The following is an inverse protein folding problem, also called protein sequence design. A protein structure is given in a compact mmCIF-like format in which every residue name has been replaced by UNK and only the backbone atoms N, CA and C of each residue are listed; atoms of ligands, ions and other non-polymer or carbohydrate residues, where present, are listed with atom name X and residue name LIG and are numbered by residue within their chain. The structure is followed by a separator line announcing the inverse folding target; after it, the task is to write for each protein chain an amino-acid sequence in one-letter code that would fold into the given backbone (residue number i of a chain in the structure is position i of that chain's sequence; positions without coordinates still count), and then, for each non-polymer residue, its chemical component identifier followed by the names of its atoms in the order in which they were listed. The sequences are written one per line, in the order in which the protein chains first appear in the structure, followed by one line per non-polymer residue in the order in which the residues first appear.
data_IF_484554745765
#
_entry.id   IF_484554745765
#
_cell.length_a   1.000
_cell.length_b   1.000
_cell.length_c   1.000
_cell.angle_alpha   90.00
_cell.angle_beta   90.00
_cell.angle_gamma   90.00
#
_symmetry.space_group_name_H-M   'P 1'
#
loop_
_entity.id
_entity.type
_entity.pdbx_description
1 polymer ?
#
# COMPACT_ATOMS: atom_id res chain seq x y z
N UNK A 1 -24.07 2.78 -15.28
CA UNK A 1 -23.23 2.75 -13.34
C UNK A 1 -22.36 1.72 -13.51
N UNK A 2 -21.71 0.96 -14.13
CA UNK A 2 -20.48 -0.43 -14.06
C UNK A 2 -19.58 0.47 -14.68
N UNK A 3 -18.81 1.39 -15.01
CA UNK A 3 -17.46 2.51 -15.22
C UNK A 3 -17.79 2.87 -13.80
N UNK A 4 -17.84 3.29 -13.17
CA UNK A 4 -18.04 4.08 -12.04
C UNK A 4 -17.31 3.08 -10.53
N UNK A 5 -17.84 1.81 -10.90
CA UNK A 5 -17.80 0.72 -9.86
C UNK A 5 -15.94 0.14 -10.48
N UNK A 6 -15.72 0.01 -12.04
CA UNK A 6 -14.91 -0.77 -12.88
C UNK A 6 -13.29 -0.13 -12.47
N UNK A 7 -13.92 1.52 -12.31
CA UNK A 7 -12.69 2.83 -11.85
C UNK A 7 -12.40 2.52 -10.70
N UNK A 8 -13.42 2.84 -9.21
CA UNK A 8 -13.63 2.72 -7.90
C UNK A 8 -12.41 1.23 -7.44
N UNK A 9 -12.41 0.00 -8.18
CA UNK A 9 -11.68 -1.55 -7.88
C UNK A 9 -10.06 -1.10 -8.93
N UNK A 10 -10.44 -0.58 -10.00
CA UNK A 10 -8.75 -0.61 -10.37
C UNK A 10 -8.31 0.72 -9.53
N UNK A 11 -8.78 1.58 -8.88
CA UNK A 11 -7.71 2.54 -8.15
C UNK A 11 -7.29 1.78 -6.87
N UNK A 12 -8.67 1.31 -6.36
CA UNK A 12 -7.89 0.21 -5.30
C UNK A 12 -7.09 -0.97 -5.16
N UNK A 13 -6.95 -1.24 -6.28
CA UNK A 13 -6.01 -2.22 -7.13
C UNK A 13 -4.78 -1.89 -7.23
N UNK A 14 -4.41 -0.66 -7.80
CA UNK A 14 -3.07 -0.08 -8.29
C UNK A 14 -2.82 0.42 -6.71
N UNK A 15 -3.31 1.12 -6.29
CA UNK A 15 -3.03 1.61 -4.90
C UNK A 15 -2.54 0.58 -3.92
N UNK A 16 -3.27 -0.34 -3.72
CA UNK A 16 -2.52 -1.81 -2.90
C UNK A 16 -1.49 -2.28 -3.62
N UNK A 17 -1.60 -2.81 -5.06
CA UNK A 17 -0.15 -3.42 -5.74
C UNK A 17 0.85 -2.37 -5.20
N UNK A 18 0.80 -0.88 -5.41
CA UNK A 18 2.16 -0.29 -5.04
C UNK A 18 2.03 0.19 -3.81
N UNK A 19 1.30 0.31 -3.02
CA UNK A 19 2.03 0.06 -1.36
C UNK A 19 2.85 -1.13 -1.43
N UNK A 20 2.31 -2.63 -2.12
CA UNK A 20 2.90 -3.70 -1.34
C UNK A 20 4.49 -3.53 -1.93
N UNK A 21 4.34 -2.81 -3.85
CA UNK A 21 6.08 -2.24 -4.17
C UNK A 21 6.66 -1.53 -3.28
N UNK A 22 6.46 -0.56 -2.58
CA UNK A 22 6.66 0.87 -1.82
C UNK A 22 6.80 -0.12 -0.64
N UNK A 23 6.22 -0.90 -0.11
CA UNK A 23 6.91 -1.15 0.98
C UNK A 23 8.12 -2.50 1.28
N UNK A 24 7.83 -3.25 0.21
CA UNK A 24 8.73 -4.32 0.09
C UNK A 24 10.87 -3.28 -0.70
N UNK A 25 10.38 -1.95 -1.24
CA UNK A 25 11.51 -1.23 -1.75
C UNK A 25 12.08 -0.42 -1.18
N UNK A 26 10.84 0.70 -0.97
CA UNK A 26 11.18 1.77 -0.28
C UNK A 26 11.46 2.14 1.66
N UNK A 27 10.34 1.44 2.02
CA UNK A 27 10.08 1.33 3.50
C UNK A 27 11.24 -0.40 4.03
N UNK A 28 11.17 -1.17 3.24
CA UNK A 28 12.19 -2.37 3.37
C UNK A 28 13.38 -1.13 3.85
N UNK A 29 14.08 -0.69 2.42
CA UNK A 29 15.83 0.11 3.24
C UNK A 29 15.28 0.96 3.83
N UNK A 30 14.47 2.01 4.12
CA UNK A 30 14.52 2.22 5.22
C UNK A 30 14.85 2.41 7.05
N UNK A 31 13.94 0.90 6.74
CA UNK A 31 14.04 -0.02 8.08
C UNK A 31 14.64 -0.88 8.53
N UNK A 32 15.21 -1.17 7.75
CA UNK A 32 16.57 -2.29 7.66
C UNK A 32 17.99 -1.97 6.33
N UNK A 33 18.42 -0.88 6.79
CA UNK A 33 19.42 -0.25 6.58
C UNK A 33 20.56 -1.61 6.23
N UNK A 34 20.93 -2.56 7.05
CA UNK A 34 21.81 -3.34 6.89
C UNK A 34 21.29 -4.58 7.24
N UNK A 35 20.41 -5.58 6.26
CA UNK A 35 20.33 -6.59 5.87
C UNK A 35 20.84 -7.56 6.84
N UNK A 36 22.10 -7.81 6.51
CA UNK A 36 23.37 -8.79 7.21
C UNK A 36 23.39 -8.60 8.90
N UNK A 37 23.04 -8.03 9.36
CA UNK A 37 23.36 -7.66 10.75
C UNK A 37 22.07 -8.30 11.79
N UNK A 38 20.66 -8.71 10.86
CA UNK A 38 20.49 -10.22 11.48
C UNK A 38 20.73 -11.40 11.26
N UNK A 39 21.49 -11.60 10.85
CA UNK A 39 22.36 -12.89 11.06
C UNK A 39 23.23 -13.10 12.62
N UNK A 40 23.12 -12.22 13.13
CA UNK A 40 23.62 -12.25 14.27
C UNK A 40 23.05 -11.27 15.71
N UNK A 41 22.16 -10.64 15.25
CA UNK A 41 20.86 -10.49 16.25
C UNK A 41 19.99 -10.60 15.87
N UNK A 42 19.40 -10.50 16.86
CA UNK A 42 17.78 -10.67 16.80
C UNK A 42 16.75 -9.38 16.17
N UNK A 43 15.72 -9.57 15.93
CA UNK A 43 14.65 -8.79 15.35
C UNK A 43 14.12 -8.07 16.23
N UNK A 44 13.80 -6.47 16.99
CA UNK A 44 13.17 -6.32 17.87
C UNK A 44 11.34 -6.09 17.38
N UNK A 45 10.88 -6.39 18.69
CA UNK A 45 9.83 -7.00 18.66
C UNK A 45 8.43 -6.08 17.86
N UNK A 46 8.87 -4.89 17.49
CA UNK A 46 8.47 -4.14 16.00
C UNK A 46 8.55 -4.58 15.00
N UNK A 47 9.62 -4.20 14.53
CA UNK A 47 10.15 -5.00 13.07
C UNK A 47 9.30 -6.65 12.72
N UNK A 48 9.71 -7.62 14.22
CA UNK A 48 9.15 -9.02 13.70
C UNK A 48 7.74 -8.94 13.83
N UNK A 49 7.13 -8.42 13.89
CA UNK A 49 5.49 -8.17 13.26
C UNK A 49 5.65 -7.55 12.12
N UNK A 50 6.18 -7.19 11.46
CA UNK A 50 6.08 -7.33 9.91
C UNK A 50 7.02 -7.46 8.97
N UNK A 51 8.28 -7.94 9.68
CA UNK A 51 8.85 -8.82 9.05
C UNK A 51 9.70 -10.14 9.36
N UNK A 52 9.91 -11.22 8.97
CA UNK A 52 10.59 -12.13 9.37
C UNK A 52 12.33 -12.58 8.77
N UNK A 53 12.89 -13.40 9.85
CA UNK A 53 14.44 -13.82 9.16
C UNK A 53 14.52 -15.12 9.24
N UNK A 54 14.37 -16.28 8.06
CA UNK A 54 14.21 -17.34 7.86
C UNK A 54 14.89 -18.10 7.22
N UNK A 55 15.46 -19.45 7.69
CA UNK A 55 15.99 -20.31 6.55
C UNK A 55 16.33 -20.53 5.39
N UNK A 56 14.85 -20.04 4.86
CA UNK A 56 14.37 -19.54 3.35
C UNK A 56 15.33 -18.47 2.88
N UNK A 57 15.07 -17.58 3.54
CA UNK A 57 16.00 -15.89 3.21
C UNK A 57 17.27 -15.63 3.70
N UNK A 58 17.83 -16.85 4.07
CA UNK A 58 19.11 -17.64 4.46
C UNK A 58 19.91 -16.69 5.60
N UNK A 59 18.83 -15.99 6.70
CA UNK A 59 18.39 -15.12 7.89
C UNK A 59 18.00 -13.59 7.59
N UNK A 60 18.01 -13.54 5.88
CA UNK A 60 17.70 -11.66 5.85
C UNK A 60 16.26 -11.53 5.86
N UNK A 61 16.26 -10.65 6.59
CA UNK A 61 14.77 -10.09 6.72
C UNK A 61 13.58 -10.05 5.75
N UNK A 62 12.93 -10.94 5.90
CA UNK A 62 11.65 -10.51 4.64
C UNK A 62 10.15 -9.99 5.39
N UNK A 63 9.30 -9.16 3.80
CA UNK A 63 8.06 -8.90 4.83
C UNK A 63 7.40 -10.45 4.62
N UNK A 64 6.43 -10.08 5.64
CA UNK A 64 5.51 -11.23 6.21
C UNK A 64 4.65 -11.26 5.15
N UNK A 65 3.53 -11.94 6.01
CA UNK A 65 2.03 -11.87 5.62
C UNK A 65 1.26 -10.82 5.84
N UNK A 66 1.51 -10.37 7.30
CA UNK A 66 1.15 -9.23 7.97
C UNK A 66 1.20 -7.61 7.01
N UNK A 67 2.84 -7.48 6.86
CA UNK A 67 3.03 -6.40 6.01
C UNK A 67 2.20 -6.12 4.56
N UNK A 68 2.16 -7.58 3.84
CA UNK A 68 1.24 -7.94 2.76
C UNK A 68 0.15 -7.64 2.43
N UNK A 69 -0.57 -7.74 3.98
CA UNK A 69 -2.19 -7.02 4.26
C UNK A 69 -2.37 -6.18 4.39
N UNK A 70 -1.03 -5.43 5.34
CA UNK A 70 -1.28 -3.96 6.00
C UNK A 70 -0.91 -3.12 4.66
N UNK A 71 -0.20 -3.58 3.81
CA UNK A 71 0.39 -2.94 2.69
C UNK A 71 -1.02 -3.10 1.97
N UNK A 72 -1.52 -3.73 1.31
CA UNK A 72 -2.57 -3.85 0.30
C UNK A 72 -4.07 -3.20 1.31
N UNK A 73 -4.18 -3.11 2.71
CA UNK A 73 -5.65 -2.29 2.93
C UNK A 73 -4.77 -0.87 3.10
N UNK A 74 -3.62 -0.11 3.13
CA UNK A 74 -3.33 1.11 3.10
C UNK A 74 -3.47 1.67 1.87
N UNK A 75 -2.67 0.69 0.61
CA UNK A 75 -2.72 0.83 -0.54
C UNK A 75 -4.57 1.18 -0.78
N UNK A 76 -5.24 0.23 -0.45
CA UNK A 76 -6.91 -0.32 -0.52
C UNK A 76 -7.73 1.37 -0.31
N UNK A 77 -7.46 2.09 0.99
CA UNK A 77 -7.60 3.41 2.07
C UNK A 77 -7.35 4.41 0.75
N UNK A 78 -6.19 3.88 0.56
CA UNK A 78 -5.68 5.02 -0.44
C UNK A 78 -6.15 5.53 -1.99
N UNK A 79 -6.13 4.11 -2.45
CA UNK A 79 -6.77 4.13 -3.59
C UNK A 79 -8.75 4.68 -3.59
N UNK A 80 -9.46 3.81 -2.42
CA UNK A 80 -10.89 4.51 -2.30
C UNK A 80 -11.18 6.16 -2.11
N UNK A 81 -9.68 6.72 -1.43
CA UNK A 81 -9.51 8.37 -1.02
C UNK A 81 -9.38 8.72 -1.94
N UNK A 82 -9.09 8.10 -3.30
CA UNK A 82 -8.74 9.24 -4.47
C UNK A 82 -9.83 8.59 -5.35
N UNK A 83 -10.45 7.98 -5.62
CA UNK A 83 -11.75 7.83 -6.18
C UNK A 83 -12.51 8.76 -5.34
N UNK A 84 -13.43 8.83 -4.24
CA UNK A 84 -13.71 9.64 -3.83
C UNK A 84 -13.53 11.57 -3.93
N UNK A 85 -12.55 11.35 -4.31
CA UNK A 85 -12.38 12.82 -4.45
C UNK A 85 -12.07 13.02 -6.07
N UNK A 86 -12.22 12.33 -6.93
CA UNK A 86 -12.18 12.12 -8.43
C UNK A 86 -13.39 12.17 -8.81
N UNK A 87 -14.35 11.81 -7.63
CA UNK A 87 -16.16 11.73 -7.99
C UNK A 87 -16.75 12.98 -7.51
N UNK A 88 -16.30 13.10 -6.49
CA UNK A 88 -16.94 14.39 -5.99
C UNK A 88 -16.62 15.92 -6.98
N UNK A 89 -15.25 15.89 -7.35
CA UNK A 89 -14.29 16.99 -7.84
C UNK A 89 -15.53 16.76 -9.30
N UNK A 90 -15.61 15.74 -9.86
CA UNK A 90 -16.75 15.80 -10.92
C UNK A 90 -18.48 16.17 -10.78
N UNK A 91 -18.96 15.30 -9.84
CA UNK A 91 -20.24 15.90 -9.56
C UNK A 91 -20.03 17.76 -9.06
N UNK A 92 -19.07 18.42 -8.64
CA UNK A 92 -19.33 19.73 -8.92
C UNK A 92 -19.35 20.17 -10.10
N UNK A 93 -18.73 20.00 -10.65
CA UNK A 93 -18.40 20.26 -12.11
C UNK A 93 -19.32 20.50 -12.93
N UNK A 94 -20.26 19.69 -13.13
CA UNK A 94 -22.02 18.87 -13.59
C UNK A 94 -22.67 20.31 -13.29
N UNK A 95 -22.49 20.54 -11.93
CA UNK A 95 -23.31 21.32 -10.89
C UNK A 95 -23.30 23.08 -11.30
N UNK A 96 -21.69 23.21 -11.79
CA UNK A 96 -21.81 24.24 -12.11
C UNK A 96 -22.13 24.99 -13.28
N UNK A 97 -21.69 23.81 -14.41
CA UNK A 97 -22.44 23.75 -15.77
C UNK A 97 -23.76 24.05 -16.70
N UNK A 98 -24.47 23.13 -15.40
CA UNK A 98 -25.77 23.09 -15.60
C UNK A 98 -26.68 24.75 -14.65
N UNK A 99 -25.88 25.33 -13.63
CA UNK A 99 -26.56 26.56 -13.28
C UNK A 99 -25.81 27.92 -14.56
N UNK A 100 -25.44 27.54 -15.34
CA UNK A 100 -25.06 28.59 -16.11
C UNK A 100 -25.33 28.52 -17.74
N UNK A 101 -26.69 27.86 -17.76
CA UNK A 101 -27.09 27.74 -19.13
C UNK A 101 -28.64 27.53 -18.94
#
# INVERSE_FOLDING_TARGET
MEKSKTLKWTLISICGIGMVLTSFTVLYELLIPDICYYHTHEMNSFLNLFYSAGPASNGHPEPNILNFILSLLVGGIIGNGIYKLLTKKTELKIKTTANNV
#
